data_IF_825429691108
#
_entry.id   IF_825429691108
#
_cell.length_a   1.000
_cell.length_b   1.000
_cell.length_c   1.000
_cell.angle_alpha   90.00
_cell.angle_beta   90.00
_cell.angle_gamma   90.00
#
_symmetry.space_group_name_H-M   'P 1'
#
loop_
_entity.id
_entity.type
_entity.pdbx_description
1 polymer ?
#
# COMPACT_ATOMS: atom_id res chain seq x y z
N UNK A 1 52.49 -31.75 5.33
CA UNK A 1 51.35 -30.55 5.97
C UNK A 1 50.43 -30.47 4.79
N UNK A 2 49.14 -31.07 5.71
CA UNK A 2 47.82 -29.85 5.74
C UNK A 2 47.84 -28.99 4.29
N UNK A 3 46.27 -28.80 3.66
CA UNK A 3 45.20 -29.40 4.06
C UNK A 3 44.32 -29.59 2.49
N UNK A 4 42.77 -30.23 2.95
CA UNK A 4 42.40 -30.38 1.97
C UNK A 4 41.65 -29.05 1.65
N UNK A 5 40.76 -28.86 0.58
CA UNK A 5 39.33 -29.15 0.47
C UNK A 5 38.79 -29.02 -1.41
N UNK A 6 38.07 -30.07 -1.50
CA UNK A 6 36.90 -29.92 -1.69
C UNK A 6 36.26 -29.33 -2.75
N UNK A 7 35.44 -30.22 -4.28
CA UNK A 7 34.96 -29.15 -5.08
C UNK A 7 33.61 -28.82 -4.30
N UNK A 8 33.30 -27.49 -4.99
CA UNK A 8 32.03 -27.02 -5.25
C UNK A 8 31.59 -27.55 -6.19
N UNK A 9 30.51 -28.59 -5.15
CA UNK A 9 29.16 -29.28 -5.75
C UNK A 9 28.34 -28.12 -6.37
N UNK A 10 28.02 -27.78 -7.87
CA UNK A 10 26.76 -27.02 -8.66
C UNK A 10 25.54 -27.39 -7.44
N UNK A 11 25.28 -26.58 -6.53
CA UNK A 11 23.68 -26.82 -5.97
C UNK A 11 22.54 -26.11 -7.26
N UNK A 12 21.96 -27.41 -7.97
CA UNK A 12 21.08 -27.32 -8.99
C UNK A 12 19.65 -27.66 -7.62
N UNK A 13 19.18 -26.49 -7.46
CA UNK A 13 17.55 -26.78 -7.23
C UNK A 13 16.93 -27.86 -7.70
N UNK A 14 15.71 -28.91 -7.14
CA UNK A 14 15.31 -29.76 -7.57
C UNK A 14 14.01 -28.69 -8.24
N UNK A 15 13.70 -29.41 -9.04
CA UNK A 15 12.82 -29.24 -10.07
C UNK A 15 12.00 -30.30 -8.84
N UNK A 16 10.50 -29.02 -8.33
CA UNK A 16 9.30 -28.82 -8.13
C UNK A 16 8.13 -29.40 -9.28
N UNK A 17 8.20 -30.49 -9.35
CA UNK A 17 7.33 -31.49 -10.04
C UNK A 17 5.75 -30.56 -9.51
N UNK A 18 4.99 -30.61 -10.44
CA UNK A 18 3.28 -30.66 -9.92
C UNK A 18 2.75 -29.95 -9.27
N UNK A 19 2.68 -28.52 -10.08
CA UNK A 19 1.26 -27.62 -9.91
C UNK A 19 0.65 -27.56 -11.25
N UNK A 20 0.74 -28.23 -12.24
CA UNK A 20 -0.69 -27.88 -13.49
C UNK A 20 -1.70 -28.35 -12.92
N UNK A 21 -2.28 -27.06 -12.56
CA UNK A 21 -3.87 -27.22 -12.94
C UNK A 21 -3.82 -25.61 -11.90
N UNK A 22 -4.66 -24.99 -12.76
CA UNK A 22 -5.00 -23.49 -12.73
C UNK A 22 -5.61 -23.35 -11.00
N UNK A 23 -4.97 -21.92 -10.56
CA UNK A 23 -5.07 -21.75 -9.15
C UNK A 23 -4.61 -20.67 -8.30
N UNK A 24 -2.66 -20.83 -8.30
CA UNK A 24 -1.53 -19.65 -7.68
C UNK A 24 -2.06 -18.59 -8.47
N UNK A 25 -3.43 -18.05 -7.80
CA UNK A 25 -3.39 -16.68 -7.50
C UNK A 25 -1.83 -15.59 -7.08
N UNK A 26 -1.10 -15.96 -7.69
CA UNK A 26 -0.09 -14.81 -7.52
C UNK A 26 -0.96 -13.59 -6.45
N UNK A 27 -0.47 -13.14 -5.17
CA UNK A 27 -0.83 -12.00 -4.85
C UNK A 27 -0.61 -11.23 -5.76
N UNK A 28 -2.04 -10.95 -5.81
CA UNK A 28 -3.07 -10.15 -6.91
C UNK A 28 -1.78 -8.58 -6.96
N UNK A 29 -0.96 -7.94 -8.02
CA UNK A 29 -0.36 -6.84 -7.72
C UNK A 29 -1.31 -6.02 -7.51
N UNK A 30 -1.49 -5.21 -6.27
CA UNK A 30 -2.48 -4.49 -5.81
C UNK A 30 -2.22 -3.28 -6.92
N UNK A 31 -3.41 -3.20 -7.25
CA UNK A 31 -3.20 -1.87 -8.03
C UNK A 31 -2.18 -0.76 -7.49
N UNK A 32 -1.36 0.20 -8.08
CA UNK A 32 -0.51 0.58 -7.37
C UNK A 32 -1.67 1.75 -7.24
N UNK A 33 -1.10 2.06 -5.25
CA UNK A 33 -1.91 3.07 -4.73
C UNK A 33 -2.63 3.97 -5.78
N UNK A 34 -3.74 4.41 -5.54
CA UNK A 34 -4.49 4.80 -6.58
C UNK A 34 -4.06 6.34 -6.30
N UNK A 35 -3.26 7.09 -6.77
CA UNK A 35 -2.87 7.97 -6.19
C UNK A 35 -3.52 9.70 -6.95
N UNK A 36 -5.19 9.42 -6.88
CA UNK A 36 -6.11 10.22 -7.47
C UNK A 36 -5.01 11.75 -7.15
N UNK A 37 -4.75 12.60 -7.72
CA UNK A 37 -4.23 13.74 -8.14
C UNK A 37 -5.47 14.64 -7.73
N UNK A 38 -5.27 15.34 -6.04
CA UNK A 38 -6.45 15.80 -5.57
C UNK A 38 -5.76 17.59 -5.04
N UNK A 39 -4.81 17.85 -6.03
CA UNK A 39 -4.13 19.12 -5.88
C UNK A 39 -5.16 20.29 -4.87
N UNK A 40 -5.02 20.73 -3.79
CA UNK A 40 -5.38 21.84 -3.35
C UNK A 40 -7.27 21.36 -2.81
N UNK A 41 -8.02 20.14 -2.76
CA UNK A 41 -9.41 19.96 -3.01
C UNK A 41 -9.65 19.14 -1.33
N UNK A 42 -8.95 19.23 -0.54
CA UNK A 42 -8.75 18.84 0.43
C UNK A 42 -9.55 19.12 1.88
N UNK A 43 -10.44 20.23 1.84
CA UNK A 43 -10.55 21.14 2.41
C UNK A 43 -12.05 20.29 2.96
N UNK A 44 -12.37 19.29 2.31
CA UNK A 44 -13.92 18.42 3.17
C UNK A 44 -13.52 16.87 2.56
N UNK A 45 -13.96 15.93 3.15
CA UNK A 45 -13.50 14.27 2.90
C UNK A 45 -14.38 13.68 3.84
N UNK A 46 -14.91 12.85 3.05
CA UNK A 46 -15.97 11.61 3.24
C UNK A 46 -15.32 9.83 2.90
N UNK A 47 -15.11 9.36 3.80
CA UNK A 47 -14.78 8.02 4.15
C UNK A 47 -15.79 6.76 4.12
N UNK A 48 -16.34 6.37 3.27
CA UNK A 48 -17.31 5.47 2.79
C UNK A 48 -16.69 3.87 2.76
N UNK A 49 -15.44 4.19 2.93
CA UNK A 49 -14.82 2.72 2.85
C UNK A 49 -15.52 1.30 3.82
N UNK A 50 -15.26 0.26 3.89
CA UNK A 50 -15.94 -0.81 4.52
C UNK A 50 -14.71 -1.42 4.96
N UNK A 51 -14.95 -1.47 6.17
CA UNK A 51 -13.42 -2.30 7.20
C UNK A 51 -13.67 -3.67 7.14
N UNK A 52 -12.51 -4.50 6.48
CA UNK A 52 -12.27 -6.07 6.25
C UNK A 52 -10.86 -6.77 6.82
N UNK A 53 -10.95 -8.01 6.91
CA UNK A 53 -9.55 -8.09 7.32
C UNK A 53 -8.60 -8.43 6.43
N UNK A 54 -7.84 -7.35 6.77
CA UNK A 54 -6.45 -7.34 5.58
C UNK A 54 -6.50 -6.03 4.34
N UNK A 55 -8.09 -5.15 4.94
CA UNK A 55 -8.37 -4.42 3.67
C UNK A 55 -8.19 -2.79 4.44
N UNK A 56 -7.18 -2.45 3.51
CA UNK A 56 -6.95 -0.88 3.60
C UNK A 56 -7.99 -0.12 3.65
N UNK A 57 -8.02 0.81 4.73
CA UNK A 57 -9.76 1.11 5.21
C UNK A 57 -9.68 2.50 5.64
N UNK A 58 -8.67 2.80 5.86
CA UNK A 58 -8.32 4.19 6.08
C UNK A 58 -7.88 4.99 5.56
N UNK A 59 -8.43 6.07 4.73
CA UNK A 59 -7.73 6.93 3.70
C UNK A 59 -6.97 8.11 4.53
N UNK A 60 -5.50 8.25 4.11
CA UNK A 60 -4.08 8.89 4.38
C UNK A 60 -4.06 10.16 3.41
N UNK A 61 -4.70 11.18 3.32
CA UNK A 61 -3.83 12.40 2.62
C UNK A 61 -2.81 12.98 3.05
N UNK A 62 -1.85 13.34 2.13
CA UNK A 62 -0.60 13.81 2.17
C UNK A 62 -0.59 15.47 1.65
N UNK A 63 0.61 15.98 2.09
CA UNK A 63 0.59 17.33 1.44
C UNK A 63 1.45 17.64 0.51
N UNK A 64 2.38 16.42 0.22
CA UNK A 64 3.09 16.33 -1.20
C UNK A 64 2.36 15.30 -2.23
N UNK A 65 2.39 15.54 -3.50
CA UNK A 65 2.68 14.67 -4.80
C UNK A 65 2.76 13.29 -4.15
N UNK A 66 2.89 11.62 -4.72
CA UNK A 66 3.27 10.83 -4.82
C UNK A 66 3.44 10.22 -3.29
N UNK A 67 2.54 10.49 -2.21
CA UNK A 67 2.45 9.99 -0.97
C UNK A 67 3.84 10.97 -0.10
N UNK A 68 4.12 11.82 -0.38
CA UNK A 68 5.14 12.47 -0.17
C UNK A 68 4.81 13.49 0.94
N UNK A 69 5.90 13.84 2.31
CA UNK A 69 5.22 14.79 3.08
C UNK A 69 4.41 14.33 4.41
N UNK A 70 4.02 15.60 5.23
CA UNK A 70 3.06 15.12 6.10
C UNK A 70 2.04 14.83 5.50
N UNK A 71 1.29 13.75 6.34
CA UNK A 71 -0.26 13.37 6.39
C UNK A 71 -1.00 14.65 7.49
N UNK A 72 -2.10 14.95 6.31
CA UNK A 72 -2.59 16.36 6.34
C UNK A 72 -3.85 15.71 7.16
N UNK A 73 -4.58 14.87 6.54
CA UNK A 73 -5.74 14.00 7.06
C UNK A 73 -5.53 12.64 7.00
N UNK A 74 -6.26 11.56 8.19
CA UNK A 74 -6.71 10.60 8.14
C UNK A 74 -7.99 10.28 8.73
N UNK A 75 -8.62 9.31 8.10
CA UNK A 75 -10.13 8.74 8.34
C UNK A 75 -10.19 7.94 8.43
N UNK A 76 -10.41 7.02 9.21
CA UNK A 76 -11.30 5.87 9.35
C UNK A 76 -12.45 5.53 8.47
N UNK A 77 -12.91 3.98 8.23
CA UNK A 77 -14.49 4.06 7.55
C UNK A 77 -15.22 4.94 8.35
N UNK A 78 -16.46 5.50 7.80
CA UNK A 78 -17.90 5.87 8.42
C UNK A 78 -17.14 7.31 8.78
N UNK A 79 -16.03 7.70 9.02
CA UNK A 79 -16.19 9.23 9.34
C UNK A 79 -16.15 10.30 7.97
N UNK A 80 -16.67 11.83 8.46
CA UNK A 80 -16.68 12.35 7.11
C UNK A 80 -15.91 13.71 8.18
N UNK A 81 -15.26 14.25 7.20
CA UNK A 81 -15.11 16.12 7.85
C UNK A 81 -15.53 17.03 6.72
N UNK A 82 -16.45 17.94 6.59
CA UNK A 82 -16.94 18.94 6.23
C UNK A 82 -15.87 20.08 6.10
N UNK A 83 -15.53 20.05 6.63
CA UNK A 83 -13.82 21.78 6.58
C UNK A 83 -12.91 21.15 7.88
N UNK A 84 -11.47 21.06 7.33
CA UNK A 84 -10.78 21.18 7.87
C UNK A 84 -9.47 22.28 8.11
N UNK A 85 -9.12 22.58 8.06
CA UNK A 85 -8.92 24.35 7.96
C UNK A 85 -6.92 23.86 8.23
N UNK A 86 -6.27 23.13 9.06
CA UNK A 86 -4.69 22.51 8.93
C UNK A 86 -4.78 21.55 7.92
N UNK A 87 -5.89 20.96 6.96
CA UNK A 87 -5.89 20.46 5.96
C UNK A 87 -5.87 21.39 4.47
N UNK A 88 -7.31 22.25 4.90
CA UNK A 88 -7.37 22.77 3.29
C UNK A 88 -6.07 23.56 2.88
N UNK A 89 -6.50 23.02 1.17
CA UNK A 89 -5.89 23.78 0.24
C UNK A 89 -3.73 22.98 0.59
N UNK A 90 -3.81 21.69 1.21
CA UNK A 90 -2.70 21.60 1.25
C UNK A 90 -2.50 19.89 0.25
N UNK A 91 -3.63 19.11 0.63
CA UNK A 91 -3.97 17.83 -0.13
C UNK A 91 -3.19 17.89 -1.59
N UNK A 92 -2.25 16.71 -2.05
CA UNK A 92 -1.96 17.01 -3.28
C UNK A 92 -2.03 15.28 -3.79
N UNK A 93 -1.56 14.19 -2.42
CA UNK A 93 -2.15 12.94 -3.27
C UNK A 93 -2.76 12.48 -1.90
N UNK A 94 -3.61 11.16 -2.28
CA UNK A 94 -4.22 10.04 -1.05
C UNK A 94 -3.48 8.42 -1.34
N UNK A 95 -3.78 8.13 -0.61
CA UNK A 95 -3.57 6.48 -0.09
C UNK A 95 -4.58 5.95 0.91
N UNK A 96 -4.91 4.21 0.21
CA UNK A 96 -5.78 3.85 1.31
C UNK A 96 -4.84 2.51 2.15
N UNK A 97 -4.77 2.64 3.60
CA UNK A 97 -4.17 1.87 4.77
C UNK A 97 -4.95 1.26 5.66
N UNK A 98 -3.64 0.25 6.64
CA UNK A 98 -4.85 0.01 7.49
C UNK A 98 -5.17 0.45 8.85
N UNK A 99 -4.57 1.81 8.83
CA UNK A 99 -4.81 2.77 10.20
C UNK A 99 -4.26 3.91 9.90
N UNK A 100 -4.78 4.94 10.56
CA UNK A 100 -3.62 5.97 11.05
C UNK A 100 -2.81 5.80 11.74
#
# INVERSE_FOLDING_TARGET
>A
MRQLVAASAAFVPPLLAGCLLAGCAAPERRPAPDMGDMSNEDSSWANHGISGPDVPDHVKVYDGRELQGDVTLCLAPGQEVGYDSGANDRGSSHTWSVSC
#
